data_IF_467925993608
#
_entry.id   IF_467925993608
#
_cell.length_a   1.000
_cell.length_b   1.000
_cell.length_c   1.000
_cell.angle_alpha   90.00
_cell.angle_beta   90.00
_cell.angle_gamma   90.00
#
_symmetry.space_group_name_H-M   'P 1'
#
loop_
_entity.id
_entity.type
_entity.pdbx_description
1 polymer ?
#
# COMPACT_ATOMS: atom_id res chain seq x y z
N UNK A 1 -49.88 27.96 35.84
CA UNK A 1 -48.21 27.65 36.53
C UNK A 1 -47.18 27.55 34.85
N UNK A 2 -46.86 28.74 34.75
CA UNK A 2 -45.81 28.27 33.82
C UNK A 2 -44.48 28.84 34.32
N UNK A 3 -43.30 28.32 34.79
CA UNK A 3 -42.57 29.11 35.41
C UNK A 3 -41.33 28.89 34.15
N UNK A 4 -40.72 30.42 34.33
CA UNK A 4 -39.62 31.20 32.74
C UNK A 4 -38.56 30.70 32.79
N UNK A 5 -37.75 30.59 32.08
CA UNK A 5 -36.03 31.19 32.06
C UNK A 5 -35.00 30.19 31.82
N UNK A 6 -34.45 30.95 30.94
CA UNK A 6 -33.55 31.34 30.42
C UNK A 6 -32.88 31.16 29.27
N UNK A 7 -32.82 31.79 28.54
CA UNK A 7 -31.72 32.12 27.11
C UNK A 7 -29.96 32.18 27.10
N UNK A 8 -29.45 31.74 26.29
CA UNK A 8 -28.30 31.96 26.10
C UNK A 8 -28.53 32.30 24.36
N UNK A 9 -28.24 32.97 23.37
CA UNK A 9 -27.37 33.70 22.59
C UNK A 9 -25.82 33.70 22.26
N UNK A 10 -25.03 33.35 21.32
CA UNK A 10 -23.71 34.37 20.81
C UNK A 10 -23.94 34.07 19.70
N UNK A 11 -23.54 35.29 19.69
CA UNK A 11 -23.83 35.98 17.30
C UNK A 11 -22.04 36.05 17.22
N UNK A 12 -22.07 36.00 15.66
CA UNK A 12 -21.18 36.25 14.96
C UNK A 12 -19.56 36.74 15.49
N UNK A 13 -18.74 36.30 14.21
CA UNK A 13 -17.63 36.26 13.51
C UNK A 13 -16.43 37.45 14.25
N UNK A 14 -15.02 37.13 14.01
CA UNK A 14 -15.00 38.27 13.23
C UNK A 14 -13.80 37.76 12.06
N UNK A 15 -14.08 38.01 10.40
CA UNK A 15 -13.51 38.45 9.81
C UNK A 15 -12.72 39.29 10.12
N UNK A 16 -11.23 39.00 9.64
CA UNK A 16 -10.25 39.86 9.41
C UNK A 16 -8.75 39.41 9.35
N UNK A 17 -8.04 38.98 8.82
CA UNK A 17 -7.38 40.48 7.70
C UNK A 17 -6.15 40.02 7.22
N UNK A 18 -5.76 40.34 5.65
CA UNK A 18 -4.59 40.14 5.27
C UNK A 18 -3.35 41.07 5.64
N UNK A 19 -2.49 40.33 6.19
CA UNK A 19 -1.30 40.66 6.02
C UNK A 19 -0.16 40.01 5.11
N UNK A 20 0.38 40.99 4.53
CA UNK A 20 1.52 39.68 3.40
C UNK A 20 2.49 40.87 4.07
N UNK A 21 3.41 39.89 3.91
CA UNK A 21 4.66 40.09 4.55
C UNK A 21 5.80 38.98 3.71
N UNK A 22 6.09 38.63 3.09
CA UNK A 22 7.25 37.76 2.37
C UNK A 22 7.75 37.25 2.90
N UNK A 23 8.29 35.84 2.74
CA UNK A 23 9.77 35.08 2.16
C UNK A 23 9.56 34.21 1.43
N UNK A 24 9.71 34.00 0.00
CA UNK A 24 10.09 32.91 -0.82
C UNK A 24 10.98 31.83 -0.06
N UNK A 25 10.48 30.60 0.04
CA UNK A 25 11.54 29.76 0.14
C UNK A 25 11.20 28.44 -0.41
N UNK A 26 12.09 27.34 -1.19
CA UNK A 26 11.79 27.24 -2.70
C UNK A 26 10.30 25.68 -2.77
N UNK A 27 9.72 26.18 -3.87
CA UNK A 27 9.15 25.14 -4.08
C UNK A 27 10.02 23.59 -4.52
N UNK A 28 9.85 22.70 -4.22
CA UNK A 28 10.47 21.53 -4.14
C UNK A 28 9.07 20.96 -5.33
N UNK A 29 9.15 21.48 -6.62
CA UNK A 29 8.42 20.66 -7.32
C UNK A 29 9.77 19.10 -7.62
N UNK A 30 8.43 17.92 -7.01
CA UNK A 30 8.64 16.87 -7.73
C UNK A 30 7.90 16.06 -9.13
N UNK A 31 9.02 17.07 -10.25
CA UNK A 31 8.70 16.33 -11.27
C UNK A 31 9.28 15.32 -11.41
N UNK A 32 8.23 14.42 -11.65
CA UNK A 32 9.06 13.09 -12.26
C UNK A 32 8.22 11.65 -11.55
N UNK A 33 7.37 11.35 -13.13
CA UNK A 33 6.47 10.44 -13.13
C UNK A 33 7.55 9.64 -14.29
N UNK A 34 7.80 8.77 -12.69
CA UNK A 34 8.20 7.76 -13.75
C UNK A 34 8.15 6.26 -13.00
N UNK A 35 7.24 5.36 -13.42
CA UNK A 35 6.74 4.19 -13.19
C UNK A 35 7.62 3.42 -13.36
N UNK A 36 9.21 2.44 -12.46
CA UNK A 36 9.63 1.52 -12.87
C UNK A 36 9.41 0.57 -12.15
N UNK A 37 8.48 -0.23 -12.57
CA UNK A 37 8.02 -1.42 -12.35
C UNK A 37 8.51 -2.67 -12.85
N UNK A 38 9.46 -2.54 -13.57
CA UNK A 38 9.55 -3.72 -15.05
C UNK A 38 11.74 -4.30 -15.22
N UNK A 39 12.50 -3.71 -14.33
CA UNK A 39 13.65 -4.15 -14.34
C UNK A 39 13.99 -5.42 -14.11
N UNK A 40 13.01 -6.51 -13.01
CA UNK A 40 13.49 -7.66 -12.70
C UNK A 40 13.18 -8.62 -13.35
N UNK A 41 13.07 -8.55 -14.78
CA UNK A 41 12.76 -9.27 -15.82
C UNK A 41 14.06 -9.45 -16.63
N UNK A 42 15.01 -9.32 -16.42
CA UNK A 42 16.57 -9.81 -17.74
C UNK A 42 17.75 -10.49 -16.90
N UNK A 43 17.87 -11.68 -16.40
CA UNK A 43 19.13 -12.56 -16.56
C UNK A 43 18.54 -13.67 -16.48
N UNK A 44 18.19 -14.29 -17.67
CA UNK A 44 17.99 -15.76 -17.94
C UNK A 44 18.70 -16.47 -19.27
N UNK A 45 20.13 -16.94 -19.41
CA UNK A 45 20.48 -17.86 -20.08
C UNK A 45 21.87 -16.87 -20.42
N UNK A 46 22.66 -17.47 -20.44
CA UNK A 46 23.69 -18.39 -21.12
C UNK A 46 24.44 -19.03 -20.16
N UNK A 47 24.57 -20.91 -20.26
CA UNK A 47 25.31 -21.44 -19.75
C UNK A 47 26.73 -21.64 -19.88
N UNK A 48 27.73 -21.33 -19.50
CA UNK A 48 29.14 -21.69 -19.28
C UNK A 48 29.69 -22.29 -17.57
N UNK A 49 29.86 -23.44 -17.65
CA UNK A 49 30.26 -23.86 -16.28
C UNK A 49 31.99 -23.90 -15.96
N UNK A 50 31.75 -22.50 -14.60
CA UNK A 50 33.10 -22.48 -14.32
C UNK A 50 33.01 -22.76 -12.72
N UNK A 51 34.16 -23.03 -12.03
CA UNK A 51 33.98 -23.49 -10.95
C UNK A 51 34.20 -22.77 -10.24
N UNK A 52 33.56 -22.76 -9.17
CA UNK A 52 32.87 -21.79 -7.83
C UNK A 52 34.01 -21.70 -6.83
N UNK A 53 34.95 -21.22 -6.78
CA UNK A 53 35.61 -20.37 -5.43
C UNK A 53 34.71 -20.41 -4.31
N UNK A 54 34.19 -20.84 -3.35
CA UNK A 54 33.48 -20.28 -2.46
C UNK A 54 33.76 -18.90 -1.56
N UNK A 55 33.99 -17.83 -2.11
CA UNK A 55 33.70 -16.40 -1.79
C UNK A 55 33.30 -16.44 -0.64
N UNK A 56 34.19 -16.78 0.69
CA UNK A 56 33.60 -16.32 1.72
C UNK A 56 33.49 -14.86 2.20
N UNK A 57 32.76 -13.88 2.22
CA UNK A 57 32.58 -12.51 1.98
C UNK A 57 33.61 -11.68 3.31
N UNK A 58 34.70 -12.53 3.23
CA UNK A 58 35.82 -11.70 3.68
C UNK A 58 36.40 -10.49 2.82
N UNK A 59 35.83 -9.33 3.42
CA UNK A 59 36.46 -8.30 2.57
C UNK A 59 38.07 -8.41 2.66
N UNK A 60 38.95 -8.51 1.33
CA UNK A 60 40.69 -8.07 1.49
C UNK A 60 40.94 -7.15 2.94
N UNK A 61 41.31 -8.25 3.61
CA UNK A 61 41.87 -7.79 4.81
C UNK A 61 43.03 -6.28 4.48
N UNK A 62 41.82 -5.53 4.75
CA UNK A 62 42.87 -3.62 5.26
C UNK A 62 41.83 -2.84 4.57
N UNK A 63 41.05 -2.54 3.43
CA UNK A 63 40.27 -1.63 3.50
C UNK A 63 39.06 -1.33 4.29
N UNK A 64 39.19 0.02 4.34
CA UNK A 64 38.29 0.47 5.36
C UNK A 64 36.87 0.56 4.54
N UNK A 65 35.96 0.09 5.09
CA UNK A 65 34.57 0.28 5.00
C UNK A 65 33.71 1.66 4.02
N UNK A 66 33.26 1.39 2.54
CA UNK A 66 32.99 2.32 1.77
C UNK A 66 31.79 2.39 1.58
N UNK A 67 30.79 3.24 1.00
CA UNK A 67 29.86 3.19 0.08
C UNK A 67 30.35 3.79 -1.51
N UNK A 68 30.49 2.62 -2.11
CA UNK A 68 31.34 2.46 -3.52
C UNK A 68 29.53 3.80 -3.95
N UNK A 69 30.23 4.69 -5.11
CA UNK A 69 29.04 5.22 -5.69
C UNK A 69 29.83 5.05 -7.31
N UNK A 70 29.15 4.17 -7.83
CA UNK A 70 28.80 3.97 -9.53
C UNK A 70 28.24 4.75 -10.67
N UNK A 71 28.72 5.23 -11.50
CA UNK A 71 27.54 6.11 -11.98
C UNK A 71 27.29 5.02 -13.57
N UNK A 72 25.89 5.59 -13.72
CA UNK A 72 25.35 4.23 -15.22
C UNK A 72 24.96 5.67 -16.00
N UNK A 73 25.39 5.59 -17.23
CA UNK A 73 24.51 6.35 -18.56
C UNK A 73 24.44 5.32 -19.38
N UNK A 74 23.04 6.06 -20.26
CA UNK A 74 22.55 5.34 -21.48
C UNK A 74 23.44 6.09 -22.49
N UNK A 75 23.79 5.11 -23.32
CA UNK A 75 24.31 5.93 -24.79
C UNK A 75 24.01 5.34 -25.94
N UNK A 76 23.60 5.34 -26.63
CA UNK A 76 23.06 4.57 -27.80
C UNK A 76 22.37 3.68 -27.51
N UNK A 77 21.30 3.29 -26.84
CA UNK A 77 20.72 2.46 -25.94
C UNK A 77 21.59 1.15 -25.53
N UNK A 78 22.85 1.26 -24.90
CA UNK A 78 23.49 0.74 -24.16
C UNK A 78 24.05 1.01 -22.87
N UNK A 79 23.91 0.54 -21.72
CA UNK A 79 23.91 1.17 -20.16
C UNK A 79 25.30 0.70 -20.07
N UNK A 80 26.21 1.75 -19.68
CA UNK A 80 27.48 2.04 -19.64
C UNK A 80 27.74 2.11 -18.11
N UNK A 81 28.64 1.60 -17.27
CA UNK A 81 28.90 1.69 -15.94
C UNK A 81 30.52 2.52 -15.75
N UNK A 82 30.56 3.23 -14.82
CA UNK A 82 31.69 3.96 -14.75
C UNK A 82 31.92 4.54 -13.46
N UNK A 83 33.32 4.35 -12.67
CA UNK A 83 33.65 4.39 -11.76
C UNK A 83 34.68 5.81 -11.60
N UNK A 84 34.22 6.68 -10.54
CA UNK A 84 35.19 7.47 -10.49
C UNK A 84 36.71 7.12 -9.75
N UNK A 85 37.65 7.69 -10.37
CA UNK A 85 39.08 7.76 -10.35
C UNK A 85 39.30 8.66 -9.24
N UNK A 86 40.96 8.42 -8.53
CA UNK A 86 40.99 9.24 -7.38
C UNK A 86 41.53 10.64 -7.58
N UNK A 87 41.67 10.99 -9.34
CA UNK A 87 41.98 12.33 -9.93
C UNK A 87 40.39 13.12 -10.43
N UNK A 88 39.24 12.42 -9.88
CA UNK A 88 37.90 12.84 -10.20
C UNK A 88 37.34 12.46 -11.41
N UNK A 89 38.04 11.83 -12.52
CA UNK A 89 37.56 11.37 -13.62
C UNK A 89 36.53 10.27 -13.44
N UNK A 90 35.60 10.05 -14.54
CA UNK A 90 35.05 8.78 -14.69
C UNK A 90 35.60 7.94 -15.55
N UNK A 91 35.79 6.65 -15.45
CA UNK A 91 36.35 5.38 -16.34
C UNK A 91 35.19 4.40 -16.46
N UNK A 92 34.92 3.97 -18.07
CA UNK A 92 34.07 2.65 -17.69
C UNK A 92 34.84 1.87 -17.27
N UNK A 93 34.10 1.20 -16.63
CA UNK A 93 34.15 -0.26 -16.16
C UNK A 93 33.19 -1.44 -16.75
N UNK A 94 33.47 -2.81 -16.87
CA UNK A 94 32.79 -3.93 -17.59
C UNK A 94 32.00 -4.79 -16.40
N UNK A 95 30.64 -4.78 -16.48
CA UNK A 95 29.84 -5.12 -15.50
C UNK A 95 29.40 -6.92 -15.91
N UNK A 96 29.18 -7.67 -14.79
CA UNK A 96 28.82 -7.85 -13.72
C UNK A 96 29.88 -7.94 -12.06
N UNK A 97 30.81 -8.50 -12.65
CA UNK A 97 31.82 -9.74 -11.73
C UNK A 97 32.53 -8.35 -10.95
N UNK A 98 32.66 -7.02 -11.78
CA UNK A 98 33.31 -5.77 -10.52
C UNK A 98 32.73 -5.56 -9.95
N UNK A 99 31.45 -5.84 -9.61
CA UNK A 99 30.67 -4.64 -9.05
C UNK A 99 29.91 -5.56 -7.96
N UNK A 100 29.59 -6.99 -8.09
CA UNK A 100 29.81 -7.51 -7.01
C UNK A 100 31.19 -7.95 -5.28
N UNK A 101 32.18 -7.34 -5.19
CA UNK A 101 33.53 -7.11 -4.75
C UNK A 101 33.19 -5.61 -3.77
N UNK A 102 32.00 -5.21 -4.35
CA UNK A 102 31.52 -3.51 -3.15
C UNK A 102 30.70 -4.29 -2.21
N UNK A 103 30.89 -4.02 -0.64
CA UNK A 103 29.45 -4.46 -0.61
C UNK A 103 28.56 -3.53 -0.30
N UNK A 104 28.80 -2.40 -0.50
CA UNK A 104 27.62 -1.61 -0.51
C UNK A 104 28.24 -0.52 -1.93
N UNK A 105 27.05 -0.17 -2.25
CA UNK A 105 26.81 0.12 -4.32
C UNK A 105 25.58 1.52 -3.49
N UNK A 106 26.14 2.79 -3.92
CA UNK A 106 25.47 3.72 -4.56
C UNK A 106 25.27 4.14 -5.83
N UNK A 107 24.49 3.52 -6.69
CA UNK A 107 24.22 3.88 -8.45
C UNK A 107 23.66 5.01 -8.36
N UNK A 108 24.32 5.67 -9.26
CA UNK A 108 23.63 6.83 -9.77
C UNK A 108 23.52 6.83 -11.52
N UNK A 109 22.57 7.71 -11.74
CA UNK A 109 22.60 7.63 -12.93
C UNK A 109 22.85 8.87 -13.78
N UNK A 110 23.40 8.74 -14.70
CA UNK A 110 23.85 10.20 -15.35
C UNK A 110 22.73 10.65 -16.40
N UNK A 111 21.85 11.33 -16.79
CA UNK A 111 20.77 12.12 -17.71
C UNK A 111 21.71 13.46 -18.23
N UNK A 112 20.87 14.45 -17.81
CA UNK A 112 21.14 15.66 -18.10
C UNK A 112 22.02 16.06 -16.66
N UNK A 113 21.76 15.36 -15.54
CA UNK A 113 22.17 15.72 -13.90
C UNK A 113 22.78 14.60 -13.77
N UNK A 114 23.99 14.34 -12.55
CA UNK A 114 23.69 13.32 -11.67
C UNK A 114 22.76 12.84 -10.89
N UNK A 115 22.22 11.83 -10.93
CA UNK A 115 20.69 11.32 -9.93
C UNK A 115 21.27 10.08 -9.53
N UNK A 116 20.61 10.29 -7.63
CA UNK A 116 20.44 8.76 -7.51
C UNK A 116 19.63 7.97 -8.12
N UNK A 117 20.10 6.59 -8.12
CA UNK A 117 18.97 5.55 -9.02
C UNK A 117 18.82 4.58 -8.00
N UNK A 118 19.98 3.76 -7.29
CA UNK A 118 19.60 2.74 -6.09
C UNK A 118 20.85 2.83 -5.29
N UNK A 119 20.48 2.11 -4.13
CA UNK A 119 21.85 1.46 -2.91
C UNK A 119 21.21 0.10 -3.09
N UNK A 120 22.50 -0.64 -3.48
CA UNK A 120 22.63 -2.13 -3.97
C UNK A 120 23.36 -2.32 -2.92
N UNK A 121 23.19 -3.67 -1.81
CA UNK A 121 23.75 -3.95 -0.55
C UNK A 121 24.31 -5.39 -0.78
N UNK A 122 25.43 -5.85 -1.10
CA UNK A 122 25.83 -6.64 -1.29
C UNK A 122 26.27 -7.50 0.25
N UNK A 123 26.77 -6.81 1.09
CA UNK A 123 27.16 -7.69 2.37
C UNK A 123 25.84 -8.08 3.03
N UNK A 124 26.17 -9.59 3.44
CA UNK A 124 25.36 -9.98 3.79
C UNK A 124 24.77 -9.89 5.44
N UNK A 125 26.02 -9.21 6.25
CA UNK A 125 25.45 -8.70 7.67
C UNK A 125 25.15 -7.56 8.14
N UNK A 126 24.94 -6.66 6.63
CA UNK A 126 24.20 -5.26 6.88
C UNK A 126 22.44 -5.69 6.25
N UNK A 127 22.51 -6.87 5.14
CA UNK A 127 21.39 -6.94 4.44
C UNK A 127 20.51 -7.69 5.96
N UNK A 128 21.00 -8.56 6.70
CA UNK A 128 20.41 -9.41 7.85
C UNK A 128 20.33 -8.04 8.53
N UNK A 129 20.95 -7.16 8.69
CA UNK A 129 20.54 -6.10 10.13
C UNK A 129 19.19 -5.05 9.19
N UNK A 130 19.36 -5.59 8.35
CA UNK A 130 18.21 -4.39 7.20
C UNK A 130 16.75 -5.44 7.40
N UNK A 131 16.71 -6.59 7.38
CA UNK A 131 15.91 -7.27 7.54
C UNK A 131 14.06 -7.13 8.10
N UNK A 132 15.19 -6.83 9.59
CA UNK A 132 13.63 -6.82 10.80
C UNK A 132 13.43 -5.20 10.41
N UNK A 133 13.93 -4.24 9.25
CA UNK A 133 13.53 -2.96 9.01
C UNK A 133 12.32 -3.18 7.92
N UNK A 134 12.03 -3.61 6.68
CA UNK A 134 11.73 -4.16 5.69
C UNK A 134 10.87 -5.92 5.23
N UNK A 135 11.26 -6.21 6.25
CA UNK A 135 10.83 -7.56 5.41
C UNK A 135 9.12 -7.46 5.39
N UNK A 136 8.43 -6.47 5.85
CA UNK A 136 6.80 -6.61 5.52
C UNK A 136 6.59 -5.62 4.59
N UNK A 137 8.03 -4.90 3.80
CA UNK A 137 7.51 -3.68 2.94
C UNK A 137 7.26 -4.20 1.70
N UNK A 138 6.63 -3.85 0.22
CA UNK A 138 6.27 -5.00 -0.42
C UNK A 138 7.41 -4.48 -1.75
N UNK A 139 7.97 -3.74 -1.68
CA UNK A 139 9.17 -3.24 -2.62
C UNK A 139 10.22 -4.04 -2.87
N UNK A 140 10.42 -4.45 -1.88
CA UNK A 140 12.14 -4.87 -1.36
C UNK A 140 12.15 -6.18 -1.24
N UNK A 141 13.10 -6.39 -2.12
CA UNK A 141 13.14 -8.36 -1.92
C UNK A 141 14.38 -8.83 -0.82
N UNK A 142 14.05 -9.70 -0.41
CA UNK A 142 15.42 -10.24 0.41
C UNK A 142 15.81 -11.61 -0.11
N UNK A 143 14.53 -11.79 -1.22
CA UNK A 143 14.83 -13.45 -1.46
C UNK A 143 16.40 -13.22 -2.39
N UNK A 144 16.57 -12.08 -3.12
CA UNK A 144 17.71 -11.98 -4.10
C UNK A 144 18.96 -11.95 -3.67
N UNK A 145 20.09 -12.69 -4.23
CA UNK A 145 21.90 -12.27 -3.35
C UNK A 145 21.89 -11.21 -2.70
N UNK A 146 21.66 -10.12 -3.72
CA UNK A 146 21.72 -8.74 -3.44
C UNK A 146 20.41 -7.75 -2.77
N UNK A 147 19.89 -7.08 -2.09
CA UNK A 147 19.36 -6.04 -1.63
C UNK A 147 19.27 -4.53 -2.29
N UNK A 148 18.07 -4.74 -3.02
CA UNK A 148 18.45 -3.23 -4.05
C UNK A 148 17.28 -2.40 -3.31
N UNK A 149 17.54 -1.22 -2.82
CA UNK A 149 17.02 -0.11 -2.54
C UNK A 149 16.27 0.83 -3.40
N UNK A 150 15.80 1.35 -4.15
CA UNK A 150 15.08 2.42 -5.45
C UNK A 150 15.19 3.79 -4.62
N UNK A 151 15.56 4.60 -5.65
CA UNK A 151 15.63 6.19 -5.10
C UNK A 151 13.51 6.52 -5.02
N UNK A 152 13.34 7.01 -4.24
CA UNK A 152 13.74 8.34 -3.52
C UNK A 152 14.02 7.50 -2.00
N UNK A 153 14.54 6.27 -1.87
CA UNK A 153 14.71 5.84 -0.31
C UNK A 153 13.78 6.40 0.85
N UNK A 154 12.15 6.43 0.43
CA UNK A 154 11.32 6.69 1.06
C UNK A 154 11.11 5.80 1.94
N UNK A 155 11.02 4.39 1.92
CA UNK A 155 10.93 3.13 2.53
C UNK A 155 12.00 3.60 4.00
N UNK A 156 12.88 4.01 4.04
CA UNK A 156 13.68 4.53 4.85
C UNK A 156 12.74 5.73 6.10
N UNK A 157 12.06 7.07 5.28
CA UNK A 157 11.41 7.83 5.72
C UNK A 157 10.18 7.07 6.72
N UNK A 158 9.51 6.09 5.95
CA UNK A 158 8.19 5.40 6.82
C UNK A 158 8.34 4.24 7.74
N UNK A 159 9.89 3.99 7.56
CA UNK A 159 10.23 2.78 8.79
C UNK A 159 11.37 3.31 9.43
N UNK A 160 11.27 4.49 9.24
CA UNK A 160 12.59 6.09 10.20
C UNK A 160 12.71 5.09 11.71
N UNK A 161 11.96 4.95 12.42
CA UNK A 161 12.17 4.14 14.03
C UNK A 161 12.54 3.12 13.88
N UNK A 162 12.43 1.92 13.00
CA UNK A 162 13.07 0.50 13.06
C UNK A 162 14.54 0.85 12.26
N UNK A 163 14.13 1.48 11.42
CA UNK A 163 15.87 2.04 10.75
C UNK A 163 16.72 2.35 12.13
N UNK A 164 16.72 3.33 12.79
CA UNK A 164 17.19 3.68 14.13
C UNK A 164 17.04 2.34 14.85
N UNK A 165 16.75 1.52 15.25
CA UNK A 165 16.27 0.79 16.30
C UNK A 165 17.44 -0.34 16.20
N UNK A 166 17.37 -0.40 13.94
CA UNK A 166 18.31 -2.16 13.74
C UNK A 166 20.19 -0.76 13.46
N UNK A 167 20.05 0.19 13.72
CA UNK A 167 21.38 1.07 13.71
C UNK A 167 22.10 0.67 15.30
N UNK A 168 21.09 1.09 16.22
CA UNK A 168 21.53 0.61 17.26
C UNK A 168 21.99 -0.56 17.47
N UNK A 169 21.34 -1.74 17.02
CA UNK A 169 21.50 -3.36 17.70
C UNK A 169 22.69 -3.60 16.55
N UNK A 170 22.97 -3.15 15.68
CA UNK A 170 23.91 -3.82 14.45
C UNK A 170 25.63 -2.41 15.37
N UNK A 171 25.31 -2.07 16.32
CA UNK A 171 26.43 -1.73 17.32
C UNK A 171 27.18 -2.33 17.81
N UNK A 172 26.57 -3.76 17.86
CA UNK A 172 27.28 -4.75 18.89
C UNK A 172 27.92 -5.59 17.95
N UNK A 173 28.12 -5.04 16.36
CA UNK A 173 29.06 -6.01 15.72
C UNK A 173 29.58 -5.06 15.05
N UNK A 174 30.86 -4.69 14.87
CA UNK A 174 32.32 -3.38 14.50
C UNK A 174 31.97 -3.24 12.72
N UNK A 175 32.35 -4.68 12.40
CA UNK A 175 31.74 -4.53 10.93
C UNK A 175 30.51 -4.04 10.48
N UNK A 176 29.53 -4.68 10.79
CA UNK A 176 28.10 -4.09 10.53
C UNK A 176 27.83 -2.56 10.69
N UNK A 177 28.05 -2.72 12.61
CA UNK A 177 28.28 -0.84 12.58
C UNK A 177 28.91 -0.13 11.42
N UNK A 178 29.52 -0.23 10.96
CA UNK A 178 30.50 0.57 10.43
C UNK A 178 29.58 0.77 8.84
N UNK A 179 29.43 -0.34 7.96
CA UNK A 179 28.57 0.39 7.00
C UNK A 179 27.32 0.44 7.63
N UNK A 180 26.50 -0.06 8.53
CA UNK A 180 25.36 1.11 9.08
C UNK A 180 25.68 2.22 9.36
N UNK A 181 26.62 2.54 9.66
CA UNK A 181 26.44 4.18 10.18
C UNK A 181 26.88 4.86 8.78
N UNK A 182 27.84 4.70 7.59
CA UNK A 182 27.79 4.86 6.40
C UNK A 182 26.46 5.22 6.03
N UNK A 183 25.54 4.08 5.52
CA UNK A 183 24.79 3.94 5.06
C UNK A 183 23.31 5.02 5.90
N UNK A 184 23.28 4.85 7.17
CA UNK A 184 22.37 5.71 7.67
C UNK A 184 22.86 7.15 7.46
N UNK A 185 24.03 7.62 8.05
CA UNK A 185 24.67 9.63 7.69
C UNK A 185 24.22 9.44 6.43
N UNK A 186 24.16 8.80 5.37
CA UNK A 186 23.76 8.96 3.82
C UNK A 186 22.58 9.13 3.48
N UNK A 187 21.76 8.20 4.18
CA UNK A 187 20.19 8.56 4.33
C UNK A 187 19.63 9.56 4.75
N UNK A 188 20.28 9.97 6.52
CA UNK A 188 19.69 11.02 7.25
C UNK A 188 19.98 12.37 6.81
N UNK A 189 21.36 12.77 5.64
CA UNK A 189 21.44 13.71 4.89
C UNK A 189 20.28 14.21 3.87
N UNK A 190 20.09 13.13 3.08
CA UNK A 190 19.07 13.30 2.28
C UNK A 190 18.05 13.61 2.77
N UNK A 191 17.66 12.75 3.52
CA UNK A 191 16.00 12.50 4.05
C UNK A 191 15.77 13.23 5.23
N UNK A 192 16.41 13.95 5.99
CA UNK A 192 15.61 14.58 7.17
C UNK A 192 14.66 15.33 7.25
N UNK A 193 14.25 16.12 6.00
CA UNK A 193 13.17 16.97 5.84
C UNK A 193 11.96 16.17 5.64
N UNK A 194 12.82 15.17 4.68
CA UNK A 194 11.45 14.05 4.40
C UNK A 194 10.47 13.65 5.26
N UNK A 195 11.87 13.34 6.49
CA UNK A 195 11.61 12.10 8.23
C UNK A 195 10.84 13.60 9.16
N UNK A 196 11.38 14.66 8.88
CA UNK A 196 10.55 15.31 9.75
C UNK A 196 9.36 16.50 9.67
N UNK A 197 9.00 16.36 8.00
CA UNK A 197 7.77 16.72 7.36
C UNK A 197 7.07 15.47 7.83
N UNK A 198 7.25 14.10 7.65
CA UNK A 198 6.11 12.76 7.95
C UNK A 198 5.84 12.91 9.47
N UNK A 199 7.20 12.84 10.26
CA UNK A 199 6.95 13.43 12.10
C UNK A 199 5.67 14.30 12.39
N UNK A 200 6.39 15.43 11.46
CA UNK A 200 5.36 16.49 12.01
C UNK A 200 3.90 16.27 11.78
N UNK A 201 3.62 15.53 10.35
CA UNK A 201 1.99 15.39 9.62
C UNK A 201 1.33 14.29 10.77
N UNK A 202 2.60 13.28 11.57
CA UNK A 202 1.72 12.67 12.28
C UNK A 202 1.16 13.01 13.11
N UNK A 203 2.24 13.83 13.66
CA UNK A 203 1.98 14.81 15.58
C UNK A 203 1.05 15.46 15.55
N UNK A 204 0.58 16.23 14.28
CA UNK A 204 -0.61 17.54 14.54
C UNK A 204 -1.69 16.87 13.53
N UNK A 205 -1.81 15.47 13.24
CA UNK A 205 -2.94 14.77 12.38
C UNK A 205 -3.42 15.95 11.18
N UNK A 206 -2.32 16.80 10.32
CA UNK A 206 -2.72 17.55 9.96
C UNK A 206 -1.41 17.24 8.63
N UNK A 207 -2.18 17.90 7.49
CA UNK A 207 -1.13 17.84 6.08
C UNK A 207 -1.44 18.89 4.82
N UNK A 208 -0.25 19.21 4.14
CA UNK A 208 -0.02 19.55 3.11
C UNK A 208 -0.62 18.95 1.79
N UNK A 209 -1.04 19.96 0.94
CA UNK A 209 -1.09 18.54 -0.36
C UNK A 209 -0.13 17.99 -0.89
N UNK A 210 1.11 18.74 -0.65
CA UNK A 210 2.33 18.88 -1.35
C UNK A 210 3.36 17.16 0.03
N UNK A 211 2.73 17.38 1.15
CA UNK A 211 3.03 16.17 1.68
C UNK A 211 2.24 14.72 1.86
N UNK A 212 1.59 14.76 1.20
CA UNK A 212 0.40 13.61 1.20
C UNK A 212 1.17 12.55 1.22
N UNK A 213 2.24 12.64 0.17
CA UNK A 213 2.69 11.63 0.28
C UNK A 213 3.56 10.71 1.93
N UNK A 214 3.78 11.49 2.46
CA UNK A 214 4.43 11.03 3.65
C UNK A 214 3.41 10.48 4.66
N UNK A 215 2.17 10.36 4.44
CA UNK A 215 0.78 9.38 5.05
C UNK A 215 0.43 8.42 4.81
N UNK A 216 0.89 8.36 3.65
CA UNK A 216 0.30 7.02 2.33
C UNK A 216 1.16 6.52 1.75
N UNK A 217 1.86 5.45 3.20
CA UNK A 217 3.03 4.71 2.75
C UNK A 217 2.93 4.05 1.94
N UNK A 218 3.11 3.13 0.74
CA UNK A 218 3.28 1.89 0.59
C UNK A 218 2.81 0.89 1.61
N UNK A 219 1.60 -0.41 1.27
CA UNK A 219 1.45 -1.03 2.37
C UNK A 219 0.25 -0.79 3.33
N UNK A 220 0.32 0.56 3.42
CA UNK A 220 -0.09 1.14 4.74
C UNK A 220 -2.00 0.73 4.59
N UNK A 221 -3.08 0.96 5.53
CA UNK A 221 -4.57 1.09 5.75
C UNK A 221 -4.78 2.55 5.68
N UNK A 222 -5.62 2.64 4.27
CA UNK A 222 -6.64 3.50 4.69
C UNK A 222 -7.67 3.21 4.93
N UNK A 223 -8.79 4.33 5.79
CA UNK A 223 -10.20 4.02 5.79
C UNK A 223 -10.92 4.79 4.77
N UNK A 224 -11.92 4.46 4.37
CA UNK A 224 -12.51 5.27 3.40
C UNK A 224 -13.76 4.94 4.56
N UNK A 225 -14.28 6.28 4.63
CA UNK A 225 -15.71 6.94 5.22
C UNK A 225 -16.21 7.09 3.97
N UNK A 226 -16.74 6.27 3.35
CA UNK A 226 -18.53 7.16 2.44
C UNK A 226 -18.99 8.48 2.70
N UNK A 227 -18.86 9.21 1.47
CA UNK A 227 -18.89 10.80 2.42
C UNK A 227 -20.44 11.13 2.71
N UNK A 228 -20.45 11.62 4.23
CA UNK A 228 -21.71 11.61 4.61
C UNK A 228 -22.43 12.92 3.77
N UNK A 229 -21.94 13.41 3.01
CA UNK A 229 -21.97 14.50 2.00
C UNK A 229 -22.91 14.14 0.27
N UNK A 230 -22.69 12.93 0.01
CA UNK A 230 -23.81 12.60 -0.91
C UNK A 230 -25.16 13.05 -0.27
N UNK A 231 -25.83 13.57 -0.96
CA UNK A 231 -27.06 14.05 -0.73
C UNK A 231 -27.96 12.92 -0.69
N UNK A 232 -27.89 11.58 -0.06
CA UNK A 232 -28.41 10.57 -0.41
C UNK A 232 -28.32 10.24 1.30
N UNK A 233 -29.69 10.74 2.14
CA UNK A 233 -29.66 10.44 3.35
C UNK A 233 -29.46 10.53 4.63
N UNK A 234 -29.73 11.71 5.11
CA UNK A 234 -29.91 12.15 6.43
C UNK A 234 -30.32 11.07 7.13
N UNK A 235 -29.41 10.41 8.38
CA UNK A 235 -30.42 10.02 9.52
C UNK A 235 -28.85 9.65 10.21
N UNK A 236 -28.77 10.34 11.55
CA UNK A 236 -28.12 10.10 12.65
C UNK A 236 -27.31 9.11 12.69
N UNK A 237 -25.76 9.93 13.32
CA UNK A 237 -24.57 9.28 13.44
C UNK A 237 -24.63 8.19 14.31
N UNK A 238 -25.41 6.94 13.68
CA UNK A 238 -25.60 5.56 14.21
C UNK A 238 -24.69 4.46 13.64
N UNK A 239 -23.46 4.21 13.46
CA UNK A 239 -22.50 2.97 12.78
C UNK A 239 -22.28 3.60 11.56
N UNK A 240 -21.25 3.51 11.11
CA UNK A 240 -20.34 3.24 9.89
C UNK A 240 -20.59 1.94 9.37
N UNK A 241 -21.70 1.33 8.95
CA UNK A 241 -21.95 0.41 8.55
C UNK A 241 -21.19 -0.21 6.85
N UNK A 242 -21.00 0.86 6.25
CA UNK A 242 -19.92 1.05 4.91
C UNK A 242 -18.75 1.33 5.36
N UNK A 243 -17.92 1.46 6.75
CA UNK A 243 -16.70 1.72 7.04
C UNK A 243 -16.11 0.66 6.15
N UNK A 244 -15.35 1.09 5.26
CA UNK A 244 -14.39 -0.05 4.48
C UNK A 244 -12.46 0.48 4.66
N UNK A 245 -11.96 -0.28 4.67
CA UNK A 245 -10.13 -0.47 4.73
C UNK A 245 -10.16 -1.13 3.14
N UNK A 246 -8.75 -0.06 2.72
CA UNK A 246 -7.89 -0.37 1.64
C UNK A 246 -6.41 -0.38 1.89
N UNK A 247 -5.82 -0.92 1.13
CA UNK A 247 -4.16 -1.22 1.63
C UNK A 247 -3.58 -0.44 0.34
N UNK A 248 -3.10 0.39 0.75
CA UNK A 248 -2.46 1.39 -0.62
C UNK A 248 -1.12 0.61 -1.31
N UNK A 249 -1.51 0.53 -2.22
CA UNK A 249 -0.28 -0.17 -3.64
C UNK A 249 0.79 0.81 -3.31
N UNK A 250 0.86 2.07 -4.24
CA UNK A 250 1.28 2.81 -4.56
C UNK A 250 0.79 4.38 -4.25
N UNK A 251 1.27 5.89 -4.76
CA UNK A 251 0.43 6.57 -4.90
C UNK A 251 1.44 7.59 -5.53
N UNK A 252 0.98 8.82 -6.21
CA UNK A 252 1.78 10.06 -7.10
C UNK A 252 0.98 11.19 -7.39
N UNK A 253 1.19 12.22 -7.97
CA UNK A 253 1.15 13.29 -8.06
C UNK A 253 1.28 13.26 -9.75
N UNK A 254 -0.21 13.65 -10.24
CA UNK A 254 -0.97 13.70 -11.31
C UNK A 254 -1.45 15.24 -11.70
N UNK A 255 -1.23 15.66 -13.09
CA UNK A 255 -1.59 17.17 -13.35
C UNK A 255 -3.01 16.47 -14.34
N UNK A 256 -3.80 17.30 -14.25
CA UNK A 256 -5.23 16.78 -14.71
C UNK A 256 -5.30 18.06 -15.65
N UNK A 257 -6.20 17.35 -16.93
CA UNK A 257 -6.40 18.39 -18.09
C UNK A 257 -6.78 19.88 -17.77
N UNK A 258 -7.31 20.04 -16.63
CA UNK A 258 -7.27 21.96 -16.27
C UNK A 258 -6.10 22.03 -15.85
N UNK A 259 -4.68 21.39 -16.05
CA UNK A 259 -4.04 22.12 -15.33
C UNK A 259 -3.60 22.04 -13.67
N UNK A 260 -4.50 21.13 -12.98
CA UNK A 260 -4.88 21.26 -11.35
C UNK A 260 -4.12 20.06 -10.82
N UNK A 261 -3.09 19.71 -9.65
CA UNK A 261 -2.49 18.74 -9.77
C UNK A 261 -3.25 17.98 -8.43
N UNK A 262 -3.36 16.75 -9.07
CA UNK A 262 -4.22 15.75 -8.48
C UNK A 262 -2.88 14.47 -7.55
N UNK A 263 -3.17 14.20 -6.40
CA UNK A 263 -2.73 13.41 -5.71
C UNK A 263 -3.44 11.86 -5.98
N UNK A 264 -3.08 10.75 -6.35
CA UNK A 264 -4.16 9.79 -6.87
C UNK A 264 -3.17 7.98 -6.19
N UNK A 265 -4.32 7.97 -5.14
CA UNK A 265 -3.53 7.17 -4.72
C UNK A 265 -4.44 5.44 -5.54
N UNK A 266 -3.42 4.29 -5.31
CA UNK A 266 -3.54 3.34 -6.26
C UNK A 266 -3.92 2.32 -4.59
N UNK A 267 -4.77 1.88 -5.17
CA UNK A 267 -5.70 1.40 -3.26
C UNK A 267 -6.03 -0.85 -3.86
N UNK A 268 -5.97 -1.18 -3.07
CA UNK A 268 -6.18 -2.43 -2.87
C UNK A 268 -7.46 -3.41 -1.71
N UNK A 269 -8.43 -3.95 -2.12
CA UNK A 269 -9.20 -5.00 -0.95
C UNK A 269 -9.25 -5.90 -1.95
N UNK A 270 -9.83 -6.81 -0.42
CA UNK A 270 -10.67 -7.82 -1.06
C UNK A 270 -12.19 -8.48 -1.42
N UNK A 271 -12.19 -8.49 -2.56
CA UNK A 271 -14.11 -8.55 -2.66
C UNK A 271 -14.14 -10.35 -3.69
N UNK A 272 -15.62 -9.93 -3.97
CA UNK A 272 -15.77 -11.51 -4.71
C UNK A 272 -16.57 -11.36 -6.05
N UNK A 273 -16.63 -9.87 -6.80
CA UNK A 273 -17.53 -9.90 -7.87
C UNK A 273 -17.35 -10.47 -8.94
N UNK A 274 -16.11 -11.17 -9.43
CA UNK A 274 -15.38 -11.70 -10.09
C UNK A 274 -14.75 -13.40 -9.46
N UNK A 275 -15.52 -13.78 -8.38
CA UNK A 275 -15.11 -14.80 -7.42
C UNK A 275 -13.87 -14.24 -6.33
N UNK A 276 -13.48 -14.70 -5.72
CA UNK A 276 -12.58 -13.94 -4.35
C UNK A 276 -10.86 -13.27 -5.13
N UNK A 277 -11.14 -12.25 -4.39
CA UNK A 277 -9.49 -12.03 -5.01
C UNK A 277 -9.40 -10.87 -4.61
N UNK A 278 -8.05 -10.00 -4.70
CA UNK A 278 -7.79 -8.61 -4.82
C UNK A 278 -8.01 -7.76 -5.74
N UNK A 279 -8.96 -6.55 -5.61
CA UNK A 279 -9.36 -5.74 -6.15
C UNK A 279 -8.50 -4.34 -6.15
N UNK A 280 -8.39 -3.51 -7.15
CA UNK A 280 -7.34 -2.31 -7.52
C UNK A 280 -8.54 -1.35 -7.93
N UNK A 281 -8.24 -0.08 -7.30
CA UNK A 281 -8.96 0.97 -7.62
C UNK A 281 -8.12 2.43 -7.56
N UNK A 282 -8.77 3.52 -8.05
CA UNK A 282 -8.25 4.66 -7.67
C UNK A 282 -9.06 5.60 -6.76
N UNK A 283 -8.32 6.61 -5.85
CA UNK A 283 -9.18 7.47 -5.61
C UNK A 283 -7.82 9.01 -5.61
N UNK A 284 -8.30 10.22 -6.11
CA UNK A 284 -7.88 11.12 -6.85
C UNK A 284 -8.52 12.09 -5.39
N UNK A 285 -7.31 12.54 -4.79
CA UNK A 285 -7.27 14.00 -3.90
C UNK A 285 -6.88 15.07 -4.72
N UNK A 286 -7.80 16.04 -5.14
CA UNK A 286 -7.73 17.32 -6.00
C UNK A 286 -6.82 18.17 -4.68
N UNK A 287 -5.86 18.83 -5.54
CA UNK A 287 -5.00 20.02 -4.88
C UNK A 287 -6.01 20.71 -4.02
N UNK A 288 -5.35 21.27 -2.79
CA UNK A 288 -6.14 22.16 -1.88
C UNK A 288 -4.93 23.13 -1.11
N UNK A 289 -5.22 23.97 -0.44
CA UNK A 289 -4.15 25.07 -0.15
C UNK A 289 -4.29 24.94 1.70
N UNK A 290 -3.51 25.42 1.87
CA UNK A 290 -3.18 24.81 3.59
C UNK A 290 -3.27 23.56 3.82
N UNK A 291 -3.62 23.32 5.39
CA UNK A 291 -3.50 22.15 6.00
C UNK A 291 -4.77 21.55 6.06
N UNK A 292 -4.82 20.10 5.37
CA UNK A 292 -6.55 19.30 6.33
C UNK A 292 -5.41 18.44 6.94
N UNK A 293 -7.07 18.04 8.09
CA UNK A 293 -7.01 17.18 9.26
C UNK A 293 -6.91 15.64 8.42
N UNK A 294 -6.30 14.78 9.02
CA UNK A 294 -6.21 13.35 8.13
C UNK A 294 -7.88 13.09 8.12
N UNK A 295 -8.83 13.32 9.05
CA UNK A 295 -10.14 12.82 9.42
C UNK A 295 -11.05 13.75 7.97
N UNK A 296 -10.81 14.54 7.39
CA UNK A 296 -11.13 15.42 6.43
C UNK A 296 -10.73 14.89 5.18
N UNK A 297 -9.64 14.02 4.92
CA UNK A 297 -9.49 13.42 3.79
C UNK A 297 -10.47 12.09 3.57
N UNK A 298 -10.55 12.04 1.78
CA UNK A 298 -11.53 11.26 1.21
C UNK A 298 -11.09 9.86 1.82
N UNK A 299 -9.61 9.26 1.74
CA UNK A 299 -9.17 8.23 2.66
C UNK A 299 -8.30 8.96 3.95
N UNK A 300 -8.80 8.18 5.04
CA UNK A 300 -8.48 8.76 6.26
C UNK A 300 -7.15 7.46 6.63
N UNK A 301 -5.60 7.94 7.04
CA UNK A 301 -4.76 7.12 7.10
C UNK A 301 -5.44 5.86 8.49
N UNK A 302 -4.92 5.12 8.51
CA UNK A 302 -5.15 4.66 9.26
C UNK A 302 -3.84 4.60 10.39
N UNK A 303 -2.97 4.60 10.02
CA UNK A 303 -1.21 4.90 10.73
C UNK A 303 -1.68 6.38 11.76
N UNK A 304 -1.80 6.42 12.48
CA UNK A 304 -2.02 7.44 13.98
C UNK A 304 -3.28 7.63 14.22
N UNK A 305 -3.96 7.31 13.63
CA UNK A 305 -5.52 6.92 14.24
C UNK A 305 -5.82 6.48 15.58
N UNK A 306 -6.29 7.32 16.18
CA UNK A 306 -7.07 7.21 17.61
C UNK A 306 -7.84 5.65 18.04
N UNK A 307 -8.29 5.85 17.10
CA UNK A 307 -8.72 4.21 16.93
C UNK A 307 -8.46 3.13 16.29
N UNK A 308 -7.64 3.58 16.07
CA UNK A 308 -6.79 2.30 14.88
C UNK A 308 -7.33 0.99 15.40
N UNK A 309 -6.60 0.65 16.33
CA UNK A 309 -7.01 -0.55 17.03
C UNK A 309 -8.55 -1.24 16.77
N UNK A 310 -9.17 -0.36 17.65
CA UNK A 310 -10.71 -0.62 17.25
C UNK A 310 -11.35 -1.16 16.01
N UNK A 311 -10.55 -0.47 15.12
CA UNK A 311 -10.97 -0.23 13.83
C UNK A 311 -10.05 -1.74 13.03
N UNK A 312 -9.10 -2.19 13.21
CA UNK A 312 -8.52 -3.43 12.80
C UNK A 312 -9.29 -4.43 13.49
N UNK A 313 -9.17 -4.62 14.56
CA UNK A 313 -10.28 -5.80 15.04
C UNK A 313 -11.51 -5.67 14.91
N UNK A 314 -12.48 -4.73 14.23
CA UNK A 314 -14.20 -4.45 13.67
C UNK A 314 -13.90 -5.01 12.40
N UNK A 315 -12.84 -4.34 11.75
CA UNK A 315 -12.72 -5.13 10.26
C UNK A 315 -12.06 -6.26 10.03
N UNK A 316 -11.28 -6.61 10.90
CA UNK A 316 -10.93 -7.92 11.08
C UNK A 316 -11.83 -9.25 11.34
N UNK A 317 -12.66 -8.87 12.03
CA UNK A 317 -14.36 -9.78 12.52
C UNK A 317 -14.79 -9.74 11.70
N UNK A 318 -15.31 -8.62 10.73
CA UNK A 318 -16.28 -8.77 9.62
C UNK A 318 -15.58 -9.17 8.58
N UNK A 319 -14.11 -9.07 8.48
CA UNK A 319 -13.19 -9.66 7.19
C UNK A 319 -13.41 -11.43 7.01
N UNK A 320 -13.49 -12.01 8.84
CA UNK A 320 -13.34 -13.14 8.74
C UNK A 320 -14.79 -14.30 8.53
N UNK A 321 -16.18 -13.23 9.36
CA UNK A 321 -17.26 -13.26 8.77
C UNK A 321 -17.54 -13.38 7.07
N UNK A 322 -17.25 -12.14 6.65
CA UNK A 322 -16.99 -12.21 4.70
C UNK A 322 -16.11 -13.58 4.03
N UNK A 323 -15.01 -13.96 4.50
CA UNK A 323 -14.15 -15.25 4.41
C UNK A 323 -15.54 -16.47 4.54
N UNK A 324 -15.79 -16.99 6.22
CA UNK A 324 -16.68 -17.88 5.76
C UNK A 324 -17.86 -17.93 5.26
N UNK A 325 -18.55 -16.84 5.00
CA UNK A 325 -19.43 -16.53 3.81
C UNK A 325 -18.98 -16.90 2.49
N UNK A 326 -17.83 -16.32 2.20
CA UNK A 326 -17.19 -16.87 0.83
C UNK A 326 -17.56 -18.34 0.52
N UNK A 327 -16.58 -18.90 1.49
CA UNK A 327 -16.52 -20.02 0.98
C UNK A 327 -17.74 -21.04 1.48
N UNK A 328 -18.79 -20.81 2.00
CA UNK A 328 -20.09 -21.43 1.90
C UNK A 328 -21.10 -20.90 0.87
N UNK A 329 -20.33 -20.10 -0.19
CA UNK A 329 -21.25 -19.13 -0.93
C UNK A 329 -22.08 -20.30 -1.86
N UNK A 330 -22.60 -21.56 -1.83
CA UNK A 330 -23.23 -22.32 -2.47
C UNK A 330 -24.57 -22.56 -1.53
N UNK A 331 -24.75 -22.13 -0.43
CA UNK A 331 -26.01 -22.66 0.72
C UNK A 331 -26.46 -21.16 0.57
N UNK A 332 -27.90 -21.21 0.45
CA UNK A 332 -28.59 -20.27 0.99
C UNK A 332 -28.33 -19.77 2.75
N UNK A 333 -28.31 -18.03 2.80
CA UNK A 333 -28.21 -17.43 3.83
C UNK A 333 -29.49 -17.02 4.09
N UNK A 334 -29.58 -16.22 5.23
CA UNK A 334 -30.78 -15.34 5.64
C UNK A 334 -30.18 -13.74 5.81
N UNK A 335 -30.96 -13.22 5.39
CA UNK A 335 -30.58 -11.56 5.42
C UNK A 335 -31.88 -10.75 6.54
N UNK A 336 -30.96 -9.79 7.27
CA UNK A 336 -32.07 -9.60 8.83
C UNK A 336 -32.69 -8.24 7.84
N UNK A 337 -33.69 -8.16 8.88
CA UNK A 337 -35.20 -6.91 7.89
C UNK A 337 -34.74 -5.76 8.55
N UNK A 338 -33.44 -5.49 9.47
CA UNK A 338 -32.92 -3.83 9.65
C UNK A 338 -31.31 -3.75 8.90
N UNK A 339 -31.28 -4.35 7.77
CA UNK A 339 -30.33 -4.22 6.98
C UNK A 339 -30.08 -4.03 5.50
N UNK A 340 -29.32 -2.95 5.44
CA UNK A 340 -29.93 -2.12 4.16
C UNK A 340 -28.59 -2.92 2.94
N UNK A 341 -29.44 -2.85 1.58
CA UNK A 341 -28.75 -3.12 0.49
C UNK A 341 -28.75 -2.05 -0.37
N UNK A 342 -27.69 -2.38 -1.35
CA UNK A 342 -27.23 -1.56 -2.42
C UNK A 342 -27.57 -2.04 -3.97
N UNK A 343 -28.65 -1.66 -4.85
CA UNK A 343 -28.81 -1.84 -6.13
C UNK A 343 -27.82 -1.61 -6.93
N UNK A 344 -26.98 -2.49 -7.34
CA UNK A 344 -26.32 -2.36 -9.52
C UNK A 344 -27.12 -1.41 -10.03
N UNK A 345 -26.14 -0.13 -10.39
CA UNK A 345 -26.32 1.13 -11.21
C UNK A 345 -26.89 2.40 -10.54
N UNK A 346 -26.42 3.76 -10.95
CA UNK A 346 -26.30 4.64 -10.10
C UNK A 346 -27.52 5.54 -10.07
N UNK A 347 -27.46 6.83 -8.76
CA UNK A 347 -28.44 7.50 -8.99
C UNK A 347 -29.78 7.53 -9.10
N UNK A 348 -30.38 6.89 -7.80
CA UNK A 348 -31.26 7.78 -7.07
C UNK A 348 -32.11 7.15 -5.94
N UNK A 349 -31.67 6.99 -4.96
CA UNK A 349 -32.12 6.93 -3.55
C UNK A 349 -33.43 5.35 -2.52
N UNK A 350 -32.24 5.18 -1.75
CA UNK A 350 -32.69 4.55 -0.36
C UNK A 350 -32.05 3.17 -0.67
N UNK A 351 -31.65 2.90 0.73
CA UNK A 351 -31.11 1.43 0.74
C UNK A 351 -33.03 0.92 0.97
N UNK A 352 -32.60 -0.60 -0.04
CA UNK A 352 -33.73 -1.46 0.64
C UNK A 352 -33.90 -2.19 1.40
N UNK A 353 -34.62 -2.31 2.40
CA UNK A 353 -34.59 -3.16 3.33
C UNK A 353 -35.04 -4.49 2.54
N UNK A 354 -34.16 -5.58 2.72
CA UNK A 354 -33.87 -6.68 2.72
C UNK A 354 -34.32 -7.50 3.51
N UNK A 355 -35.43 -8.64 3.68
CA UNK A 355 -35.44 -9.76 4.39
C UNK A 355 -35.52 -10.78 3.67
N UNK A 356 -34.96 -11.90 4.65
CA UNK A 356 -35.24 -13.44 3.85
C UNK A 356 -33.87 -13.93 3.31
N UNK A 357 -34.43 -14.97 2.32
CA UNK A 357 -33.13 -16.07 2.00
C UNK A 357 -32.61 -15.07 1.12
N UNK A 358 -31.41 -15.37 0.76
CA UNK A 358 -30.10 -14.69 -0.35
C UNK A 358 -29.45 -16.09 -0.42
N UNK A 359 -28.64 -15.63 -1.67
CA UNK A 359 -27.72 -17.00 -2.41
C UNK A 359 -26.43 -16.28 -2.92
N UNK A 360 -25.85 -16.92 -2.13
CA UNK A 360 -24.50 -15.69 -2.65
C UNK A 360 -23.77 -16.21 -4.03
N UNK A 361 -23.58 -15.63 -4.43
CA UNK A 361 -23.03 -15.71 -5.91
C UNK A 361 -22.59 -14.29 -6.39
N UNK A 362 -21.63 -14.71 -7.97
CA UNK A 362 -21.59 -13.77 -8.69
C UNK A 362 -22.22 -14.01 -10.07
N UNK A 363 -22.72 -12.90 -11.30
CA UNK A 363 -22.99 -12.93 -12.09
C UNK A 363 -21.67 -12.84 -13.08
N UNK A 364 -21.87 -14.20 -14.08
CA UNK A 364 -20.71 -14.00 -14.96
C UNK A 364 -20.30 -13.08 -15.76
N UNK A 365 -21.36 -12.07 -16.43
CA UNK A 365 -21.21 -11.22 -17.07
C UNK A 365 -21.31 -9.75 -15.98
N UNK A 366 -21.06 -10.30 -14.88
CA UNK A 366 -20.67 -8.58 -14.06
C UNK A 366 -19.83 -7.95 -14.09
N UNK A 367 -19.96 -7.11 -14.65
CA UNK A 367 -18.98 -5.38 -14.54
C UNK A 367 -18.61 -4.96 -12.87
N UNK A 368 -17.42 -4.95 -13.05
CA UNK A 368 -16.87 -4.47 -11.72
C UNK A 368 -18.25 -3.01 -10.94
N UNK A 369 -18.50 -2.67 -9.95
CA UNK A 369 -19.03 -1.81 -9.98
C UNK A 369 -18.18 -0.61 -9.53
N UNK A 370 -17.93 0.04 -10.73
CA UNK A 370 -17.10 1.39 -11.29
C UNK A 370 -15.51 0.62 -11.82
N UNK A 371 -14.68 2.05 -11.73
CA UNK A 371 -12.99 1.48 -12.55
C UNK A 371 -12.34 0.40 -11.76
N UNK A 372 -13.05 -0.42 -10.40
CA UNK A 372 -12.17 -1.14 -10.23
C UNK A 372 -11.83 -2.45 -11.18
N UNK A 373 -10.58 -2.96 -10.88
CA UNK A 373 -9.70 -3.84 -11.97
C UNK A 373 -9.33 -5.08 -10.83
N UNK A 374 -9.88 -6.29 -11.35
CA UNK A 374 -9.43 -7.65 -10.80
C UNK A 374 -7.79 -7.44 -10.86
N UNK A 375 -7.08 -7.74 -9.62
CA UNK A 375 -5.45 -8.10 -9.27
C UNK A 375 -5.22 -9.01 -8.93
N UNK A 376 -5.42 -10.20 -8.21
CA UNK A 376 -5.45 -11.04 -8.01
C UNK A 376 -6.01 -12.13 -7.60
N UNK A 377 -6.54 -13.22 -8.27
CA UNK A 377 -7.43 -14.32 -7.41
C UNK A 377 -6.38 -14.77 -5.95
N UNK A 378 -7.83 -15.17 -5.51
CA UNK A 378 -7.41 -15.93 -4.08
C UNK A 378 -8.16 -16.95 -4.55
N UNK A 379 -7.17 -18.25 -4.69
CA UNK A 379 -7.64 -19.32 -4.61
C UNK A 379 -8.58 -19.98 -3.48
N UNK A 380 -9.73 -20.55 -3.45
CA UNK A 380 -10.04 -21.40 -2.36
C UNK A 380 -9.08 -22.66 -2.31
N UNK A 381 -8.78 -23.20 -1.18
CA UNK A 381 -8.15 -25.21 -0.85
C UNK A 381 -9.44 -25.25 -1.68
N UNK A 382 -9.21 -26.20 -2.73
CA UNK A 382 -9.78 -26.77 -3.51
C UNK A 382 -9.21 -28.24 -3.25
N UNK A 383 -9.64 -28.67 -1.85
CA UNK A 383 -9.85 -30.33 -1.56
C UNK A 383 -11.33 -30.02 -0.94
N UNK A 384 -12.24 -31.36 -2.07
CA UNK A 384 -13.38 -31.52 -1.86
C UNK A 384 -13.77 -30.88 -3.02
N UNK A 385 -14.02 -31.63 -3.84
CA UNK A 385 -14.93 -32.32 -4.73
C UNK A 385 -14.62 -33.40 -5.55
N UNK A 386 -14.57 -34.63 -4.76
CA UNK A 386 -14.73 -36.33 -5.59
C UNK A 386 -15.25 -35.89 -6.91
N UNK A 387 -14.43 -36.09 -8.06
CA UNK A 387 -14.54 -36.63 -9.30
C UNK A 387 -13.58 -36.99 -10.39
N UNK A 388 -12.74 -37.77 -10.21
CA UNK A 388 -11.73 -38.43 -11.29
C UNK A 388 -12.51 -40.07 -12.09
N UNK A 389 -12.27 -40.29 -13.00
CA UNK A 389 -10.31 -39.73 -14.05
C UNK A 389 -10.61 -39.48 -15.45
N UNK A 390 -10.04 -38.35 -16.34
CA UNK A 390 -9.06 -39.16 -17.07
C UNK A 390 -7.88 -38.02 -17.61
N UNK A 391 -7.11 -38.70 -18.29
CA UNK A 391 -5.83 -38.30 -17.73
C UNK A 391 -5.07 -37.06 -18.79
N UNK A 392 -4.01 -36.21 -18.59
CA UNK A 392 -2.89 -36.54 -18.98
C UNK A 392 -1.98 -35.45 -18.56
N UNK A 393 -0.72 -35.56 -17.62
CA UNK A 393 0.56 -34.92 -17.88
C UNK A 393 0.83 -33.88 -18.26
N UNK A 394 1.57 -32.32 -17.47
CA UNK A 394 2.39 -33.06 -16.78
C UNK A 394 3.62 -31.17 -16.06
N UNK A 395 4.31 -31.67 -15.39
CA UNK A 395 5.13 -30.42 -14.48
C UNK A 395 4.74 -29.64 -13.34
N UNK A 396 5.43 -29.50 -12.27
CA UNK A 396 5.62 -29.43 -11.34
C UNK A 396 5.79 -27.84 -10.96
N UNK A 397 5.00 -27.14 -10.93
CA UNK A 397 5.12 -25.75 -9.79
C UNK A 397 4.95 -25.35 -8.67
N UNK A 398 5.32 -25.81 -7.48
CA UNK A 398 4.14 -25.58 -6.13
C UNK A 398 4.75 -24.03 -6.09
N UNK A 399 3.51 -23.67 -6.38
CA UNK A 399 3.08 -22.22 -5.89
C UNK A 399 1.76 -22.45 -4.94
N UNK A 400 1.79 -22.89 -3.48
CA UNK A 400 0.79 -22.59 -2.65
C UNK A 400 -0.12 -21.50 -2.99
N UNK A 401 -1.17 -21.29 -3.27
CA UNK A 401 -1.86 -19.79 -3.33
C UNK A 401 -2.19 -19.27 -2.27
N UNK A 402 -2.40 -17.68 -1.72
CA UNK A 402 -2.11 -17.74 -0.68
C UNK A 402 -3.76 -17.16 -0.09
N UNK A 403 -3.99 -18.12 1.18
CA UNK A 403 -4.66 -17.40 2.08
C UNK A 403 -4.79 -16.44 2.41
N UNK A 404 -5.60 -15.73 3.08
CA UNK A 404 -5.93 -14.81 3.26
C UNK A 404 -5.41 -14.40 4.90
N UNK A 405 -3.95 -13.47 5.15
CA UNK A 405 -3.63 -13.67 6.44
C UNK A 405 -4.49 -12.98 7.02
N UNK A 406 -4.30 -12.84 8.24
CA UNK A 406 -5.24 -12.07 9.41
C UNK A 406 -5.03 -10.57 9.46
N UNK A 407 -4.16 -9.86 9.15
CA UNK A 407 -3.88 -8.48 8.81
C UNK A 407 -4.74 -8.40 7.56
N UNK A 408 -4.57 -9.42 6.57
CA UNK A 408 -5.22 -8.65 5.62
C UNK A 408 -7.27 -8.87 5.59
N UNK A 409 -7.20 -9.46 6.36
CA UNK A 409 -9.54 -9.96 6.91
C UNK A 409 -9.81 -8.43 6.79
N UNK A 410 -9.07 -7.65 7.28
CA UNK A 410 -9.53 -6.13 7.65
C UNK A 410 -9.85 -5.14 6.16
N UNK A 411 -8.60 -5.90 5.15
CA UNK A 411 -9.48 -5.05 3.84
C UNK A 411 -10.47 -6.14 2.60
N UNK A 412 -11.24 -6.55 3.41
CA UNK A 412 -12.34 -7.57 2.72
C UNK A 412 -13.40 -6.13 2.67
N UNK A 413 -14.39 -6.55 1.59
CA UNK A 413 -15.04 -5.61 1.48
C UNK A 413 -16.43 -5.65 2.41
N UNK A 414 -17.34 -4.49 2.88
CA UNK A 414 -18.13 -4.76 3.56
C UNK A 414 -19.24 -4.99 2.94
N UNK A 415 -19.74 -5.15 1.65
CA UNK A 415 -20.55 -5.78 1.25
C UNK A 415 -20.29 -7.04 0.31
N UNK A 416 -21.10 -8.26 -0.04
CA UNK A 416 -21.04 -9.59 -1.01
C UNK A 416 -22.69 -8.83 -1.66
N UNK A 417 -21.88 -9.92 -2.96
CA UNK A 417 -22.96 -10.22 -3.78
C UNK A 417 -23.65 -10.73 -3.78
N UNK A 418 -24.66 -10.81 -4.02
CA UNK A 418 -26.28 -11.88 -3.69
C UNK A 418 -27.69 -11.65 -4.57
N UNK A 419 -27.88 -13.10 -4.67
CA UNK A 419 -29.40 -13.21 -5.41
C UNK A 419 -30.37 -12.96 -4.12
N UNK A 420 -31.34 -12.00 -4.30
CA UNK A 420 -32.65 -12.23 -3.06
C UNK A 420 -34.02 -13.17 -3.83
N UNK A 421 -34.28 -14.19 -2.92
CA UNK A 421 -35.19 -14.73 -3.42
C UNK A 421 -36.64 -14.06 -3.53
N UNK A 422 -36.27 -12.59 -2.68
CA UNK A 422 -38.06 -11.92 -2.00
C UNK A 422 -37.84 -10.91 -3.09
N UNK A 423 -36.76 -9.94 -3.83
CA UNK A 423 -36.73 -9.06 -4.74
C UNK A 423 -36.65 -9.51 -6.05
N UNK A 424 -36.06 -11.12 -6.34
CA UNK A 424 -35.81 -11.11 -7.53
C UNK A 424 -35.08 -10.42 -8.19
N UNK A 425 -33.81 -10.55 -7.62
CA UNK A 425 -32.94 -9.40 -8.41
C UNK A 425 -31.01 -9.76 -6.96
N UNK A 426 -30.15 -9.15 -8.40
CA UNK A 426 -28.80 -9.02 -7.60
C UNK A 426 -28.85 -7.70 -7.04
N UNK A 427 -27.96 -7.93 -5.13
CA UNK A 427 -28.04 -7.08 -4.92
C UNK A 427 -26.52 -6.91 -4.16
N UNK A 428 -25.72 -5.82 -3.89
CA UNK A 428 -24.78 -6.06 -2.89
C UNK A 428 -25.29 -5.86 -1.43
N UNK A 429 -25.29 -7.11 -0.19
CA UNK A 429 -25.41 -6.87 0.81
C UNK A 429 -24.51 -6.67 1.60
N UNK A 430 -24.98 -6.16 2.38
CA UNK A 430 -24.04 -5.97 3.85
C UNK A 430 -23.55 -7.26 4.65
N UNK A 431 -22.20 -7.30 4.98
CA UNK A 431 -21.55 -8.58 5.74
C UNK A 431 -22.16 -8.65 6.95
N UNK A 432 -22.35 -7.93 7.68
CA UNK A 432 -23.04 -7.08 8.62
C UNK A 432 -24.53 -8.09 9.03
N UNK A 433 -25.24 -7.81 8.37
CA UNK A 433 -26.51 -8.06 8.26
C UNK A 433 -26.85 -9.71 7.86
N UNK A 434 -25.70 -10.38 6.81
CA UNK A 434 -25.84 -11.85 6.80
C UNK A 434 -26.22 -12.95 8.14
N UNK A 435 -26.79 -13.67 8.27
CA UNK A 435 -27.21 -15.30 9.29
C UNK A 435 -26.95 -16.27 8.27
N UNK A 436 -26.59 -17.55 8.57
CA UNK A 436 -26.98 -18.93 8.57
C UNK A 436 -28.62 -19.04 8.68
N UNK A 437 -29.22 -19.87 7.58
CA UNK A 437 -30.53 -20.29 7.74
C UNK A 437 -30.46 -21.19 8.93
N UNK A 438 -31.59 -21.07 10.19
CA UNK A 438 -31.80 -21.51 10.86
C UNK A 438 -32.70 -22.99 10.23
N UNK A 439 -33.05 -24.01 10.13
CA UNK A 439 -33.83 -24.91 9.81
C UNK A 439 -34.61 -25.02 10.71
N UNK A 440 -35.95 -25.22 11.01
CA UNK A 440 -36.68 -25.29 12.27
C UNK A 440 -37.01 -27.10 12.00
N UNK A 441 -35.80 -28.24 13.17
CA UNK A 441 -36.46 -29.09 12.76
C UNK A 441 -37.67 -29.66 13.45
N UNK A 442 -38.07 -29.88 11.96
CA UNK A 442 -39.71 -31.01 12.23
C UNK A 442 -39.61 -31.94 12.86
N UNK A 443 -40.52 -31.41 14.03
CA UNK A 443 -40.60 -32.59 15.36
C UNK A 443 -41.78 -33.90 13.74
#
# INVERSE_FOLDING_TARGET
MQVKSHSVEFTDIPRDRADTSVREKPVVTFKEDVSFAKDNAASRKDGARSKSEENNGAVPAGKEPEIKNLYTHIYEGKLWWLEQNPDGKLSAIMPPEDVEKFAVIHRRHISEHIESHSIVIHSPHLKEALKPVFQDYPEIDFTSSSLQIMTPFLCFVYRWEQFKAAKDEAARHPETKAYMDLLYNMIVERLRNSVDARKHCLETRTVTFVELWTIYPPGSGVLYRGHDNNPVYGREPGYCRHLQAFQVIRSSYKTATDGKQLYVLECKFISMWQGLAWYQGEVEISQYEGRKQFASLPLIPLEGHEHQGQFTTRLGGRGQKFMNLASSSAQPKEYDRGALSRRECGCRGGGMEVEGRIMLGGEEDGLSPGDYKLLQRLQANRDDVFTSPSSSSESSSSQVPPTVTEDQLMYTSPVIRAWSFKKEAWMDLLVDGMRDVQFDEMH
#
